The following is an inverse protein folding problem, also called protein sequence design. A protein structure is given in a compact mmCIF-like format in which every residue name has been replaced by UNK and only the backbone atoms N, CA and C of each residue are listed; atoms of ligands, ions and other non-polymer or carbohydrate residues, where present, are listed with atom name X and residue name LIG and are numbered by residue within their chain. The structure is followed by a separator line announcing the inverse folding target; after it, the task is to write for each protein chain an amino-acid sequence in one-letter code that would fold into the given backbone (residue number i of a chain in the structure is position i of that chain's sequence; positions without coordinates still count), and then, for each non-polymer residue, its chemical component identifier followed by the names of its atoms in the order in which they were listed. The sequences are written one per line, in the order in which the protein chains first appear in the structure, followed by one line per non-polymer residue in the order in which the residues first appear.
data_IF_594497971490
#
_entry.id   IF_594497971490
#
_cell.length_a   1.000
_cell.length_b   1.000
_cell.length_c   1.000
_cell.angle_alpha   90.00
_cell.angle_beta   90.00
_cell.angle_gamma   90.00
#
_symmetry.space_group_name_H-M   'P 1'
#
loop_
_entity.id
_entity.type
_entity.pdbx_description
1 polymer ?
#
# COMPACT_ATOMS: atom_id res chain seq x y z
N UNK A 1 9.99 7.74 15.56
CA UNK A 1 10.95 8.87 14.39
C UNK A 1 9.66 8.41 12.70
N UNK A 2 8.67 9.09 12.97
CA UNK A 2 8.03 8.22 12.37
C UNK A 2 7.81 9.69 10.54
N UNK A 3 8.30 10.60 11.63
CA UNK A 3 8.93 12.25 11.12
C UNK A 3 10.45 11.94 10.07
N UNK A 4 11.39 11.06 10.35
CA UNK A 4 12.00 10.92 9.90
C UNK A 4 12.47 9.87 8.53
N UNK A 5 11.36 8.70 8.36
CA UNK A 5 10.40 8.11 7.91
C UNK A 5 10.03 8.71 6.48
N UNK A 6 9.35 9.61 7.28
CA UNK A 6 8.40 10.53 6.33
C UNK A 6 9.41 11.57 5.08
N UNK A 7 10.25 11.70 6.02
CA UNK A 7 11.55 12.73 5.06
C UNK A 7 12.10 11.90 4.87
N UNK A 8 12.69 10.55 4.44
CA UNK A 8 13.18 9.94 3.99
C UNK A 8 12.09 9.35 2.50
N UNK A 9 10.90 9.44 3.01
CA UNK A 9 9.93 9.09 1.69
C UNK A 9 10.05 10.32 0.56
N UNK A 10 9.76 11.34 1.52
CA UNK A 10 9.94 12.62 0.62
C UNK A 10 10.94 13.16 -0.20
N UNK A 11 11.98 13.14 0.51
CA UNK A 11 13.47 13.36 -0.30
C UNK A 11 13.55 12.25 -1.34
N UNK A 12 13.58 10.92 -1.02
CA UNK A 12 13.35 9.84 -2.38
C UNK A 12 12.40 9.72 -3.08
N UNK A 13 11.61 10.81 -3.88
CA UNK A 13 10.24 11.16 -4.46
C UNK A 13 10.90 12.17 -5.65
N UNK A 14 12.03 11.87 -5.78
CA UNK A 14 12.91 12.60 -6.86
C UNK A 14 12.37 12.47 -8.35
N UNK A 15 11.47 11.42 -8.61
CA UNK A 15 10.96 10.60 -10.09
C UNK A 15 9.85 10.86 -10.46
N UNK A 16 8.84 11.86 -9.91
CA UNK A 16 7.59 12.24 -10.08
C UNK A 16 7.30 14.01 -10.51
N UNK A 17 6.96 14.73 -11.05
CA UNK A 17 6.64 15.51 -11.14
C UNK A 17 5.88 16.60 -10.06
N UNK A 18 6.13 17.75 -8.98
CA UNK A 18 6.23 17.93 -7.83
C UNK A 18 4.58 18.38 -7.76
N UNK A 19 3.61 18.14 -9.37
CA UNK A 19 2.88 18.71 -9.16
C UNK A 19 1.95 17.74 -9.19
N UNK A 20 1.94 16.40 -9.88
CA UNK A 20 1.34 14.86 -9.47
C UNK A 20 1.17 14.14 -8.47
N UNK A 21 2.49 14.64 -7.91
CA UNK A 21 3.02 14.44 -6.09
C UNK A 21 1.86 15.47 -5.42
N UNK A 22 1.72 16.28 -5.49
CA UNK A 22 0.61 16.77 -4.74
C UNK A 22 -0.99 16.53 -4.73
N UNK A 23 -1.08 16.40 -6.12
CA UNK A 23 -2.37 15.76 -6.54
C UNK A 23 -2.69 14.48 -6.19
N UNK A 24 -1.49 13.72 -6.09
CA UNK A 24 -1.52 12.33 -5.30
C UNK A 24 -2.26 12.33 -4.22
N UNK A 25 -1.35 13.03 -3.29
CA UNK A 25 -1.31 13.26 -1.81
C UNK A 25 -2.17 13.83 -1.01
N UNK A 26 -2.89 15.14 -1.89
CA UNK A 26 -3.73 15.99 -1.18
C UNK A 26 -5.14 14.90 -1.16
N UNK A 27 -5.44 14.15 -2.00
CA UNK A 27 -6.81 13.21 -2.20
C UNK A 27 -6.60 11.54 -1.37
N UNK A 28 -5.23 11.42 -0.92
CA UNK A 28 -4.92 9.72 -0.22
C UNK A 28 -4.59 10.12 1.27
N UNK A 29 -5.26 9.60 2.03
CA UNK A 29 -4.20 9.65 3.56
C UNK A 29 -3.21 8.93 3.48
N UNK A 30 -2.32 9.17 4.81
CA UNK A 30 -1.10 8.44 5.14
C UNK A 30 -0.69 7.20 4.47
N UNK A 31 -1.21 6.47 5.15
CA UNK A 31 -1.51 4.72 4.56
C UNK A 31 -1.78 4.95 3.45
N UNK A 32 -2.82 5.18 2.99
CA UNK A 32 -2.71 4.65 1.27
C UNK A 32 -2.25 5.63 0.37
N UNK A 33 -1.52 6.37 0.80
CA UNK A 33 0.19 6.91 0.57
C UNK A 33 1.35 5.74 0.35
N UNK A 34 1.40 5.59 1.51
CA UNK A 34 2.11 4.69 1.64
C UNK A 34 2.14 2.99 0.90
N UNK A 35 1.02 2.70 0.61
CA UNK A 35 0.78 1.42 -0.29
C UNK A 35 0.74 1.68 -1.72
N UNK A 36 0.29 2.65 -1.98
CA UNK A 36 0.62 3.45 -3.26
C UNK A 36 2.05 3.46 -3.84
N UNK A 37 3.44 4.09 -2.52
CA UNK A 37 4.54 4.54 -3.29
C UNK A 37 5.21 2.98 -3.27
N UNK A 38 4.69 1.88 -2.79
CA UNK A 38 5.08 0.16 -2.84
C UNK A 38 4.93 -0.34 -3.91
N UNK A 39 3.16 -0.02 -3.96
CA UNK A 39 3.13 0.09 -5.68
C UNK A 39 3.91 0.84 -6.36
N UNK A 40 4.15 2.06 -6.37
CA UNK A 40 4.49 2.82 -7.61
C UNK A 40 6.15 2.70 -7.71
N UNK A 41 7.06 1.77 -6.73
CA UNK A 41 8.30 1.95 -6.89
C UNK A 41 9.10 0.39 -6.16
N UNK A 42 9.70 -0.14 -7.30
CA UNK A 42 9.86 0.53 -8.63
C UNK A 42 8.22 0.12 -9.48
N UNK A 43 8.28 0.76 -10.16
CA UNK A 43 7.08 1.03 -11.08
C UNK A 43 7.18 0.90 -12.48
N UNK A 44 6.47 0.05 -13.80
CA UNK A 44 6.92 0.33 -14.92
C UNK A 44 6.60 1.64 -15.26
N UNK A 45 6.43 2.15 -16.70
CA UNK A 45 5.95 3.32 -17.37
C UNK A 45 4.74 3.16 -17.23
N UNK A 46 3.55 4.01 -16.42
CA UNK A 46 2.30 3.73 -16.55
C UNK A 46 1.81 5.42 -17.29
N UNK A 47 0.58 4.99 -18.11
CA UNK A 47 -0.16 6.27 -17.97
C UNK A 47 -1.05 7.11 -16.65
N UNK A 48 -1.40 8.03 -17.13
CA UNK A 48 -2.67 8.59 -16.16
C UNK A 48 -3.41 7.71 -15.74
N UNK A 49 -4.28 7.22 -16.80
CA UNK A 49 -5.27 6.38 -15.94
C UNK A 49 -4.81 5.03 -15.51
N UNK A 50 -3.55 4.70 -15.66
CA UNK A 50 -2.93 3.41 -15.06
C UNK A 50 -2.70 3.78 -13.55
N UNK A 51 -2.28 4.97 -13.55
CA UNK A 51 -1.88 5.66 -11.98
C UNK A 51 -3.06 5.69 -10.92
N UNK A 52 -3.89 6.01 -11.91
CA UNK A 52 -5.36 6.22 -11.60
C UNK A 52 -5.64 4.87 -10.73
N UNK A 53 -5.61 3.61 -11.35
CA UNK A 53 -6.04 2.45 -11.27
C UNK A 53 -5.27 2.42 -10.12
N UNK A 54 -3.73 2.42 -10.11
CA UNK A 54 -2.83 1.35 -9.05
C UNK A 54 -3.53 2.31 -7.78
N UNK A 55 -3.93 4.12 -8.07
CA UNK A 55 -4.28 4.41 -6.53
C UNK A 55 -5.68 4.06 -5.98
N UNK A 56 -6.70 3.42 -7.11
CA UNK A 56 -7.80 2.89 -6.58
C UNK A 56 -7.77 1.73 -5.77
N UNK A 57 -6.63 1.20 -6.65
CA UNK A 57 -6.42 -0.33 -5.76
C UNK A 57 -5.70 -0.32 -4.60
N UNK A 58 -4.84 0.94 -4.49
CA UNK A 58 -4.45 0.99 -3.34
C UNK A 58 -5.58 0.95 -1.67
N UNK A 59 -6.33 2.06 -2.33
CA UNK A 59 -7.35 2.27 -1.51
C UNK A 59 -8.49 1.47 -0.89
N UNK A 60 -8.90 0.61 -1.83
CA UNK A 60 -9.84 -0.68 -2.11
C UNK A 60 -8.61 -1.69 -1.47
N UNK A 61 -7.92 -2.12 -1.31
CA UNK A 61 -7.25 -2.96 -0.58
C UNK A 61 -7.25 -2.74 1.41
N UNK A 62 -6.75 -1.12 1.10
CA UNK A 62 -6.28 -1.30 2.79
C UNK A 62 -7.77 -1.09 3.45
N UNK A 63 -8.92 -0.59 2.34
CA UNK A 63 -10.27 -0.55 2.91
C UNK A 63 -10.88 -2.13 3.14
N UNK A 64 -10.73 -2.99 2.68
CA UNK A 64 -11.09 -4.31 2.55
C UNK A 64 -10.04 -5.16 3.93
N UNK A 65 -8.58 -4.60 3.87
CA UNK A 65 -8.14 -5.18 4.87
C UNK A 65 -8.31 -4.90 6.23
N UNK A 66 -8.98 -3.34 6.78
CA UNK A 66 -9.48 -2.98 7.63
C UNK A 66 -10.34 -3.65 7.91
N UNK A 67 -11.52 -3.64 7.28
CA UNK A 67 -12.75 -4.01 7.37
C UNK A 67 -13.22 -5.38 8.06
N UNK A 68 -12.29 -6.39 7.12
CA UNK A 68 -12.37 -7.73 7.04
C UNK A 68 -10.99 -8.83 7.64
N UNK A 69 -10.40 -8.07 7.40
CA UNK A 69 -8.81 -8.87 7.59
C UNK A 69 -8.35 -8.65 8.48
N UNK A 70 -7.84 -7.29 8.99
CA UNK A 70 -7.44 -6.95 9.98
C UNK A 70 -7.78 -6.67 11.29
N UNK A 71 -8.60 -8.00 11.76
CA UNK A 71 -9.80 -8.02 13.12
C UNK A 71 -8.47 -8.96 14.12
N UNK A 72 -9.52 -9.09 15.51
CA UNK A 72 -8.69 -9.59 16.39
C UNK A 72 -7.57 -10.83 16.03
N UNK A 73 -6.40 -10.95 16.80
CA UNK A 73 -5.77 -11.86 16.57
C UNK A 73 -4.42 -12.55 15.11
N UNK A 74 -5.39 -11.24 13.96
CA UNK A 74 -5.12 -11.62 12.56
C UNK A 74 -3.61 -11.97 12.59
N UNK A 75 -2.41 -11.60 13.48
CA UNK A 75 -1.04 -11.74 13.01
C UNK A 75 -0.56 -12.70 13.86
N UNK A 76 -1.14 -13.31 15.02
CA UNK A 76 -0.70 -14.99 15.99
C UNK A 76 -1.36 -15.83 15.08
N UNK A 77 -2.16 -15.93 14.19
CA UNK A 77 -3.00 -17.36 13.87
C UNK A 77 -2.73 -17.29 12.07
N UNK A 78 -2.26 -18.65 11.97
CA UNK A 78 -1.61 -18.78 10.42
C UNK A 78 -2.60 -18.69 9.57
N UNK A 79 -3.89 -19.13 9.83
CA UNK A 79 -5.42 -18.73 8.82
C UNK A 79 -5.68 -17.43 8.62
N UNK A 80 -5.67 -16.60 9.44
CA UNK A 80 -5.79 -15.37 9.55
C UNK A 80 -4.75 -14.34 8.71
N UNK A 81 -3.39 -14.72 8.93
CA UNK A 81 -1.87 -14.45 8.17
C UNK A 81 -2.35 -14.93 6.51
N UNK A 82 -2.58 -15.72 6.56
CA UNK A 82 -2.82 -16.46 4.79
C UNK A 82 -4.12 -15.74 4.37
N UNK A 83 -4.94 -15.67 4.70
CA UNK A 83 -6.07 -14.76 4.14
C UNK A 83 -6.17 -13.44 3.91
N UNK A 84 -5.02 -12.62 4.96
CA UNK A 84 -4.67 -11.65 4.29
C UNK A 84 -4.17 -11.22 3.18
N UNK A 85 -2.82 -12.26 3.21
CA UNK A 85 -1.96 -12.47 1.64
C UNK A 85 -2.27 -12.61 0.40
N UNK A 86 -3.80 -13.71 0.96
CA UNK A 86 -4.82 -13.92 -0.42
C UNK A 86 -5.66 -12.83 -0.94
N UNK A 87 -6.01 -11.80 0.03
CA UNK A 87 -6.68 -10.66 0.07
C UNK A 87 -6.04 -9.40 -0.66
N UNK A 88 -4.31 -9.42 -0.31
CA UNK A 88 -3.62 -8.72 -0.91
C UNK A 88 -3.27 -8.79 -2.59
N UNK A 89 -3.11 -10.11 -2.71
CA UNK A 89 -3.10 -11.00 -4.03
C UNK A 89 -4.10 -10.41 -4.99
N UNK A 90 -5.19 -11.17 -4.74
CA UNK A 90 -6.49 -11.08 -5.51
C UNK A 90 -6.75 -9.08 -5.62
N UNK A 91 -6.71 -8.33 -4.83
CA UNK A 91 -6.44 -7.16 -4.69
C UNK A 91 -5.78 -6.20 -5.66
N UNK A 92 -4.21 -7.02 -5.78
CA UNK A 92 -3.26 -6.63 -6.45
C UNK A 92 -3.58 -7.37 -8.28
N UNK A 93 -4.18 -8.07 -8.38
CA UNK A 93 -4.84 -8.70 -9.26
C UNK A 93 -5.65 -7.76 -10.45
N UNK A 94 -6.05 -6.41 -9.78
CA UNK A 94 -6.77 -5.60 -10.53
C UNK A 94 -5.62 -4.50 -11.10
N UNK A 95 -4.42 -4.91 -10.68
CA UNK A 95 -3.35 -3.95 -11.22
C UNK A 95 -3.69 -3.79 -12.42
N UNK A 96 -2.76 -2.49 -13.38
CA UNK A 96 -3.25 -2.51 -14.95
C UNK A 96 -1.98 -3.42 -15.63
N UNK A 97 -2.18 -4.39 -16.39
CA UNK A 97 -1.34 -5.46 -17.51
C UNK A 97 0.12 -4.32 -17.06
N UNK A 98 0.81 -3.75 -17.38
CA UNK A 98 2.18 -2.81 -17.22
C UNK A 98 2.94 -3.71 -15.85
N UNK A 99 2.04 -4.17 -14.89
CA UNK A 99 2.92 -4.94 -13.49
C UNK A 99 2.97 -6.56 -14.25
N UNK A 100 4.11 -6.60 -14.78
CA UNK A 100 4.40 -8.13 -14.94
C UNK A 100 4.53 -8.83 -14.01
N UNK A 101 4.09 -10.62 -13.96
CA UNK A 101 3.89 -11.58 -13.37
C UNK A 101 5.04 -11.46 -11.89
N UNK A 102 6.31 -11.13 -12.34
CA UNK A 102 7.81 -11.18 -11.72
C UNK A 102 7.40 -9.65 -10.82
N UNK A 103 7.61 -8.50 -11.19
CA UNK A 103 6.94 -7.62 -10.78
C UNK A 103 5.62 -7.36 -9.83
N UNK A 104 4.38 -7.67 -9.74
CA UNK A 104 3.20 -8.51 -8.94
C UNK A 104 3.71 -9.06 -8.10
N UNK A 105 4.45 -10.24 -7.86
CA UNK A 105 4.68 -11.39 -6.82
C UNK A 105 5.71 -10.56 -5.90
N UNK A 106 6.27 -9.40 -6.79
CA UNK A 106 7.13 -8.77 -6.00
C UNK A 106 6.45 -7.26 -4.95
N UNK A 107 5.31 -6.85 -5.87
CA UNK A 107 4.48 -6.12 -4.82
C UNK A 107 3.47 -6.51 -3.85
N UNK A 108 3.53 -8.04 -4.56
CA UNK A 108 2.29 -9.06 -2.69
C UNK A 108 2.96 -9.12 -1.94
N UNK A 109 4.74 -9.51 -2.27
CA UNK A 109 4.98 -9.69 -0.90
C UNK A 109 5.38 -8.50 -0.64
N UNK A 110 6.00 -6.99 -0.80
CA UNK A 110 6.19 -6.16 -0.21
C UNK A 110 5.12 -5.65 0.91
N UNK A 111 3.74 -5.36 -0.04
CA UNK A 111 2.76 -4.78 0.41
C UNK A 111 2.37 -5.82 1.64
N UNK A 112 2.18 -6.90 1.48
CA UNK A 112 2.22 -7.76 2.89
C UNK A 112 2.64 -7.85 3.95
N UNK A 113 4.18 -7.84 3.53
CA UNK A 113 5.33 -7.54 4.46
C UNK A 113 5.17 -5.99 5.55
N UNK A 114 4.34 -5.15 4.92
CA UNK A 114 3.88 -3.78 4.78
C UNK A 114 3.05 -3.82 6.31
N UNK A 115 1.79 -4.56 5.58
CA UNK A 115 0.69 -4.65 6.25
C UNK A 115 0.98 -4.91 7.69
N UNK A 116 1.57 -6.27 7.63
CA UNK A 116 1.96 -6.98 8.69
C UNK A 116 2.75 -6.42 9.72
N UNK A 117 3.93 -5.36 9.39
CA UNK A 117 4.66 -4.34 10.44
C UNK A 117 3.98 -3.17 10.61
N UNK A 118 2.80 -2.67 9.90
CA UNK A 118 2.38 -0.99 10.27
C UNK A 118 0.93 -1.43 10.93
N UNK A 119 0.56 -2.93 11.05
CA UNK A 119 -1.19 -2.99 11.54
C UNK A 119 -0.90 -4.08 13.04
N UNK A 120 -1.32 -4.01 13.99
CA UNK A 120 -1.81 -4.36 14.88
C UNK A 120 -3.00 -5.22 16.08
N UNK A 121 -2.63 -6.19 16.50
CA UNK A 121 -4.20 -7.09 17.08
C UNK A 121 -4.98 -6.13 17.57
N UNK A 122 -5.20 -4.74 17.88
CA UNK A 122 -5.69 -4.12 18.57
C UNK A 122 -6.50 -2.67 17.98
N UNK A 123 -6.05 -3.00 16.22
CA UNK A 123 -6.51 -2.03 16.23
C UNK A 123 -5.53 -0.92 15.48
N UNK A 124 -4.39 -0.78 16.19
CA UNK A 124 -3.64 0.58 16.09
C UNK A 124 -2.59 -0.32 14.89
N UNK A 125 -2.41 1.20 14.17
CA UNK A 125 -1.42 1.52 13.15
C UNK A 125 -0.59 2.29 13.20
N UNK A 126 0.92 2.20 12.45
CA UNK A 126 1.13 2.90 12.41
C UNK A 126 1.24 4.79 12.03
N UNK A 127 -0.14 4.55 11.45
CA UNK A 127 -0.89 6.12 11.48
C UNK A 127 -1.64 6.65 12.20
N UNK A 128 -2.16 5.90 13.10
CA UNK A 128 -2.58 6.51 14.40
C UNK A 128 -1.94 7.88 14.80
N UNK A 129 -0.50 7.55 15.03
CA UNK A 129 0.04 8.83 15.61
C UNK A 129 0.11 9.76 15.15
N UNK A 130 0.13 10.27 14.09
CA UNK A 130 0.06 11.14 12.53
C UNK A 130 -1.06 11.83 11.88
N UNK A 131 -2.17 11.65 13.22
CA UNK A 131 -3.64 12.38 13.05
C UNK A 131 -3.96 13.36 13.43
#
# INVERSE_FOLDING_TARGET
NVEEFFQQLIAFTKDLNAEEQRTVAEALSEEQLAVYDLLMRPSPELSDAERLQVKRVAESLLDVLKREKLVLDWRKEQRSRASVRLTVEEKLDELPERFTRQLYAQKCDVVYQHVFDSYWDDGRSVYDSAA
#
